data_IF_387017115519
#
_entry.id   IF_387017115519
#
_cell.length_a   1.000
_cell.length_b   1.000
_cell.length_c   1.000
_cell.angle_alpha   90.00
_cell.angle_beta   90.00
_cell.angle_gamma   90.00
#
_symmetry.space_group_name_H-M   'P 1'
#
loop_
_entity.id
_entity.type
_entity.pdbx_description
1 polymer ?
#
# COMPACT_ATOMS: atom_id res chain seq x y z
N UNK A 1 20.17 -12.61 18.46
CA UNK A 1 21.08 -12.30 19.32
C UNK A 1 20.74 -11.50 20.66
N UNK A 2 19.75 -10.92 20.90
CA UNK A 2 18.53 -10.50 22.07
C UNK A 2 18.09 -11.36 22.88
N UNK A 3 17.53 -12.28 22.10
CA UNK A 3 16.42 -13.74 22.89
C UNK A 3 17.59 -14.68 23.21
N UNK A 4 18.65 -14.61 22.53
CA UNK A 4 19.61 -15.68 23.38
C UNK A 4 20.30 -15.28 24.66
N UNK A 5 20.86 -14.08 25.05
CA UNK A 5 21.45 -13.48 25.80
C UNK A 5 20.15 -13.66 26.99
N UNK A 6 19.03 -13.15 26.82
CA UNK A 6 17.91 -13.97 28.23
C UNK A 6 17.85 -14.93 28.11
N UNK A 7 18.35 -16.31 27.10
CA UNK A 7 17.92 -17.23 27.61
C UNK A 7 18.95 -17.81 28.29
N UNK A 8 20.32 -16.97 28.48
CA UNK A 8 21.59 -17.59 28.53
C UNK A 8 21.96 -16.78 29.63
N UNK A 9 20.64 -16.33 30.52
CA UNK A 9 19.91 -15.66 32.30
C UNK A 9 20.22 -14.35 32.11
N UNK A 10 20.97 -13.50 30.65
CA UNK A 10 20.83 -12.39 30.99
C UNK A 10 20.08 -11.11 31.23
N UNK A 11 19.58 -10.25 32.29
CA UNK A 11 18.24 -9.43 32.37
C UNK A 11 18.33 -8.90 30.72
N UNK A 12 16.76 -8.38 30.69
CA UNK A 12 16.71 -7.62 29.38
C UNK A 12 17.49 -5.95 29.30
N UNK A 13 17.55 -5.42 30.60
CA UNK A 13 18.41 -4.18 30.79
C UNK A 13 19.90 -4.73 30.27
N UNK A 14 21.08 -5.72 30.78
CA UNK A 14 22.14 -6.30 30.37
C UNK A 14 21.85 -6.65 29.10
N UNK A 15 21.14 -7.34 28.50
CA UNK A 15 20.96 -7.80 27.01
C UNK A 15 20.85 -6.53 26.01
N UNK A 16 20.07 -5.51 26.57
CA UNK A 16 20.13 -4.45 25.94
C UNK A 16 21.57 -3.43 26.13
N UNK A 17 22.30 -3.70 26.84
CA UNK A 17 23.53 -2.85 26.87
C UNK A 17 24.83 -3.46 26.07
N UNK A 18 24.47 -5.03 26.36
CA UNK A 18 25.47 -5.78 25.26
C UNK A 18 25.44 -5.48 23.86
N UNK A 19 23.83 -5.40 23.33
CA UNK A 19 23.78 -5.34 21.92
C UNK A 19 23.90 -4.32 21.86
N UNK A 20 23.57 -2.95 22.50
CA UNK A 20 23.56 -1.46 22.31
C UNK A 20 22.28 -0.63 21.99
N UNK A 21 20.97 -1.52 21.85
CA UNK A 21 20.04 -1.16 21.78
C UNK A 21 19.31 -0.94 22.77
N UNK A 22 17.90 -0.01 23.03
CA UNK A 22 16.92 -0.01 24.15
C UNK A 22 16.56 -1.05 24.63
N UNK A 23 16.39 -1.01 26.12
CA UNK A 23 15.77 -2.47 26.49
C UNK A 23 14.34 -2.69 26.48
N UNK A 24 13.08 -1.78 25.76
CA UNK A 24 11.73 -1.15 25.13
C UNK A 24 11.77 -2.38 24.07
N UNK A 25 13.21 -2.31 23.54
CA UNK A 25 13.12 -3.47 22.19
C UNK A 25 13.29 -4.88 22.59
N UNK A 26 14.11 -4.87 23.65
CA UNK A 26 14.65 -6.27 23.90
C UNK A 26 13.60 -6.95 24.89
N UNK A 27 12.57 -5.83 25.16
CA UNK A 27 11.40 -6.69 25.78
C UNK A 27 10.59 -6.78 25.25
N UNK A 28 10.36 -5.65 24.12
CA UNK A 28 9.23 -6.59 22.64
C UNK A 28 9.92 -7.96 22.35
N UNK A 29 11.10 -7.98 21.74
CA UNK A 29 11.38 -9.48 21.03
C UNK A 29 11.37 -10.68 21.62
N UNK A 30 11.22 -10.36 23.51
CA UNK A 30 11.33 -10.86 24.01
C UNK A 30 9.88 -11.20 24.55
N UNK A 31 8.83 -10.86 24.24
CA UNK A 31 7.41 -10.86 24.46
C UNK A 31 6.65 -11.12 23.32
N UNK A 32 7.19 -10.92 21.64
CA UNK A 32 6.88 -11.79 20.88
C UNK A 32 8.16 -12.91 20.58
N UNK A 33 8.66 -13.10 21.07
CA UNK A 33 9.30 -14.62 21.28
C UNK A 33 8.81 -15.63 22.30
N UNK A 34 8.33 -15.01 23.37
CA UNK A 34 7.21 -15.81 23.96
C UNK A 34 5.89 -16.23 23.71
N UNK A 35 5.08 -15.62 22.78
CA UNK A 35 4.07 -15.53 22.20
C UNK A 35 3.78 -16.23 20.52
N UNK A 36 4.86 -15.88 19.75
CA UNK A 36 4.83 -16.37 18.40
C UNK A 36 5.87 -17.85 17.87
N UNK A 37 7.23 -17.32 18.96
CA UNK A 37 8.28 -18.38 18.86
C UNK A 37 9.18 -17.43 17.86
N UNK A 38 10.33 -18.14 17.20
CA UNK A 38 11.22 -17.20 16.38
C UNK A 38 10.46 -17.25 14.96
N UNK A 39 9.60 -17.95 14.70
CA UNK A 39 8.43 -16.81 13.24
C UNK A 39 7.96 -15.60 13.42
N UNK A 40 7.60 -15.17 14.83
CA UNK A 40 6.88 -13.58 15.08
C UNK A 40 8.27 -13.10 14.99
N UNK A 41 9.58 -13.00 15.16
CA UNK A 41 10.83 -12.21 14.68
C UNK A 41 11.16 -12.29 13.83
N UNK A 42 10.71 -13.42 12.84
CA UNK A 42 11.40 -13.34 11.25
C UNK A 42 10.21 -12.82 10.64
N UNK A 43 8.47 -12.88 11.13
CA UNK A 43 7.99 -11.86 10.63
C UNK A 43 7.77 -10.47 10.59
N UNK A 44 8.34 -9.74 9.18
CA UNK A 44 8.83 -8.53 8.93
C UNK A 44 7.28 -8.17 7.85
N UNK A 45 6.55 -7.38 9.65
CA UNK A 45 5.08 -6.69 8.82
C UNK A 45 5.25 -5.36 8.50
N UNK A 46 5.24 -4.76 7.32
CA UNK A 46 5.07 -3.78 6.48
C UNK A 46 3.74 -3.08 6.71
N UNK A 47 4.19 -1.75 6.97
CA UNK A 47 2.72 -0.88 7.16
C UNK A 47 1.92 -0.39 5.65
N UNK A 48 0.63 -1.03 5.73
CA UNK A 48 -0.22 -1.30 4.76
C UNK A 48 0.07 0.12 3.54
N UNK A 49 0.66 0.98 3.59
CA UNK A 49 1.22 2.09 2.71
C UNK A 49 0.26 3.16 2.46
N UNK A 50 0.37 4.02 2.01
CA UNK A 50 -1.08 4.93 2.35
C UNK A 50 -2.27 4.70 1.20
N UNK A 51 -3.54 4.93 1.97
CA UNK A 51 -4.18 4.43 1.90
C UNK A 51 -4.98 5.03 -0.02
N UNK A 52 -5.31 4.11 -0.91
CA UNK A 52 -5.97 4.78 -1.99
C UNK A 52 -6.93 5.78 -1.96
N UNK A 53 -6.66 6.16 -2.80
CA UNK A 53 -7.55 7.74 -3.14
C UNK A 53 -8.80 7.48 -3.00
N UNK A 54 -9.37 6.42 -3.77
CA UNK A 54 -10.74 5.89 -4.66
C UNK A 54 -11.22 4.43 -3.48
N UNK A 55 -12.24 4.45 -2.99
CA UNK A 55 -12.75 2.99 -2.38
C UNK A 55 -13.11 2.34 -3.28
N UNK A 56 -12.83 0.87 -2.39
CA UNK A 56 -13.14 -0.73 -3.62
C UNK A 56 -14.05 -0.55 -4.54
N UNK A 57 -15.13 0.27 -3.87
CA UNK A 57 -16.20 0.32 -4.81
C UNK A 57 -16.10 1.52 -6.07
N UNK A 58 -15.88 2.26 -5.92
CA UNK A 58 -15.04 3.35 -6.56
C UNK A 58 -14.42 2.56 -8.01
N UNK A 59 -13.18 2.01 -7.24
CA UNK A 59 -12.24 1.49 -8.20
C UNK A 59 -12.99 0.45 -8.93
N UNK A 60 -13.74 0.18 -8.44
CA UNK A 60 -14.72 -1.63 -9.59
C UNK A 60 -15.35 -0.73 -10.34
N UNK A 61 -16.47 0.21 -10.07
CA UNK A 61 -16.93 1.47 -11.07
C UNK A 61 -15.82 1.67 -12.57
N UNK A 62 -14.90 2.39 -12.01
CA UNK A 62 -14.45 3.32 -12.72
C UNK A 62 -13.51 1.83 -13.55
N UNK A 63 -13.41 1.04 -13.56
CA UNK A 63 -12.45 0.02 -14.08
C UNK A 63 -13.95 -0.71 -15.24
N UNK A 64 -14.69 -0.49 -14.44
CA UNK A 64 -15.63 -0.92 -15.50
C UNK A 64 -16.21 0.11 -16.77
N UNK A 65 -16.39 1.35 -16.28
CA UNK A 65 -16.20 2.66 -17.60
C UNK A 65 -15.51 2.35 -17.88
N UNK A 66 -13.83 1.94 -17.66
CA UNK A 66 -12.87 1.93 -18.50
C UNK A 66 -13.12 0.83 -19.86
N UNK A 67 -13.86 -0.29 -19.48
CA UNK A 67 -13.95 -1.52 -20.29
C UNK A 67 -15.24 -1.21 -21.29
N UNK A 68 -16.17 -0.99 -20.41
CA UNK A 68 -17.55 -1.10 -20.99
C UNK A 68 -18.05 0.04 -22.07
N UNK A 69 -17.46 1.56 -21.74
CA UNK A 69 -17.38 2.62 -22.49
C UNK A 69 -16.46 3.31 -22.90
N UNK A 70 -16.49 4.54 -23.99
CA UNK A 70 -15.72 5.71 -24.16
C UNK A 70 -16.02 6.99 -23.77
N UNK A 71 -14.72 7.86 -23.28
CA UNK A 71 -14.90 8.91 -22.76
C UNK A 71 -16.47 9.81 -24.05
N UNK A 72 -16.36 9.57 -24.89
CA UNK A 72 -17.61 10.51 -25.27
C UNK A 72 -19.06 9.84 -25.27
N UNK A 73 -19.01 8.66 -24.80
CA UNK A 73 -20.33 8.08 -24.22
C UNK A 73 -20.37 8.17 -22.96
N UNK A 74 -19.79 8.57 -22.51
CA UNK A 74 -19.21 9.12 -20.39
C UNK A 74 -19.81 10.64 -20.49
N UNK A 75 -19.82 11.25 -21.62
CA UNK A 75 -19.85 12.44 -21.61
C UNK A 75 -18.91 13.49 -20.94
N UNK A 76 -17.70 12.62 -20.48
CA UNK A 76 -16.71 14.04 -20.52
C UNK A 76 -15.58 14.13 -21.57
N UNK A 77 -15.56 14.10 -22.99
CA UNK A 77 -15.44 14.86 -24.15
C UNK A 77 -15.43 14.16 -25.25
N UNK A 78 -14.99 14.07 -26.53
CA UNK A 78 -14.92 14.10 -28.18
C UNK A 78 -14.29 12.96 -28.16
N UNK A 79 -13.44 12.51 -27.14
CA UNK A 79 -12.48 10.94 -27.58
C UNK A 79 -13.12 10.12 -27.37
N UNK A 80 -12.74 8.87 -28.40
CA UNK A 80 -12.63 7.69 -28.60
C UNK A 80 -11.68 6.78 -27.24
N UNK A 81 -11.04 7.22 -26.92
CA UNK A 81 -10.24 6.58 -26.37
C UNK A 81 -10.06 7.22 -24.90
N UNK A 82 -9.95 6.26 -23.55
CA UNK A 82 -9.47 6.41 -22.38
C UNK A 82 -7.98 7.23 -22.47
N UNK A 83 -7.59 8.57 -22.21
CA UNK A 83 -6.14 8.99 -21.75
C UNK A 83 -6.18 9.23 -20.53
N UNK A 84 -5.26 9.62 -19.70
CA UNK A 84 -4.83 10.46 -18.64
C UNK A 84 -5.08 11.40 -18.00
N UNK A 85 -5.41 11.83 -18.90
CA UNK A 85 -6.20 13.58 -19.08
C UNK A 85 -7.56 13.59 -18.74
N UNK A 86 -7.84 12.45 -19.28
CA UNK A 86 -9.40 12.60 -19.38
C UNK A 86 -9.74 11.61 -18.68
N UNK A 87 -9.39 10.84 -17.87
CA UNK A 87 -9.45 10.02 -16.63
C UNK A 87 -8.80 11.36 -15.46
N UNK A 88 -7.98 12.05 -15.55
CA UNK A 88 -8.21 13.31 -14.24
C UNK A 88 -9.20 13.66 -14.78
N UNK A 89 -9.75 14.59 -15.27
CA UNK A 89 -11.62 14.92 -15.01
C UNK A 89 -12.57 14.43 -14.79
N UNK A 90 -12.40 12.78 -15.10
CA UNK A 90 -13.53 11.49 -14.45
C UNK A 90 -13.63 11.75 -12.83
N UNK A 91 -12.14 11.45 -12.81
CA UNK A 91 -11.84 11.61 -11.44
C UNK A 91 -12.27 12.40 -10.31
N UNK A 92 -11.73 14.09 -10.67
CA UNK A 92 -12.57 15.43 -10.05
C UNK A 92 -13.61 15.73 -10.51
N UNK A 93 -14.33 15.25 -11.42
CA UNK A 93 -15.59 16.18 -11.76
C UNK A 93 -16.69 14.70 -11.07
N UNK A 94 -16.53 13.31 -11.21
CA UNK A 94 -17.45 12.82 -10.52
C UNK A 94 -16.79 12.47 -9.29
N UNK A 95 -15.93 12.09 -8.67
CA UNK A 95 -15.49 11.16 -7.56
C UNK A 95 -14.73 12.37 -6.63
N UNK A 96 -14.54 13.85 -7.11
CA UNK A 96 -13.57 14.65 -6.10
C UNK A 96 -12.28 14.06 -5.73
N UNK A 97 -11.67 13.23 -6.93
CA UNK A 97 -10.41 12.94 -6.04
C UNK A 97 -9.19 13.83 -7.05
N UNK A 98 -8.68 14.64 -6.48
CA UNK A 98 -7.31 14.86 -7.06
C UNK A 98 -6.06 13.91 -7.33
N UNK A 99 -6.06 13.57 -8.65
CA UNK A 99 -4.91 12.89 -8.62
C UNK A 99 -3.37 13.18 -9.73
N UNK A 100 -2.40 13.20 -9.82
CA UNK A 100 -1.81 13.53 -10.69
C UNK A 100 -1.57 12.60 -12.42
N UNK A 101 -1.41 12.92 -12.98
CA UNK A 101 -1.25 11.77 -14.49
C UNK A 101 -0.55 10.96 -13.97
N UNK A 102 0.74 10.86 -13.58
CA UNK A 102 1.63 9.80 -12.82
C UNK A 102 0.95 8.89 -12.20
N UNK A 103 0.48 9.88 -11.59
CA UNK A 103 -0.43 8.53 -9.87
C UNK A 103 -1.36 7.96 -10.61
N UNK A 104 -2.18 8.70 -11.43
CA UNK A 104 -2.88 7.56 -12.24
C UNK A 104 -2.63 6.49 -13.42
N UNK A 105 -1.57 6.63 -14.01
CA UNK A 105 -1.14 5.84 -14.66
C UNK A 105 -0.42 4.62 -13.56
N UNK A 106 -0.02 4.85 -12.43
CA UNK A 106 0.33 3.73 -11.80
C UNK A 106 -0.56 3.00 -11.02
N UNK A 107 -1.65 3.82 -10.63
CA UNK A 107 -3.43 3.27 -10.53
C UNK A 107 -3.29 2.60 -11.34
N UNK A 108 -3.72 3.12 -12.83
CA UNK A 108 -4.02 1.77 -14.23
C UNK A 108 -2.95 0.93 -14.04
N UNK A 109 -1.50 0.99 -13.87
CA UNK A 109 -0.87 -0.39 -13.62
C UNK A 109 -1.35 -1.29 -12.19
N UNK A 110 -1.30 -0.86 -11.66
CA UNK A 110 -1.95 -1.76 -10.53
C UNK A 110 -2.98 -2.57 -10.72
N UNK A 111 -4.27 -2.45 -11.72
CA UNK A 111 -5.01 -2.34 -12.55
C UNK A 111 -4.97 -3.49 -13.72
N UNK A 112 -3.95 -3.56 -14.21
CA UNK A 112 -3.35 -4.31 -15.14
C UNK A 112 -3.81 -4.01 -16.31
N UNK A 113 -4.04 -2.73 -16.35
CA UNK A 113 -4.59 -2.15 -17.65
C UNK A 113 -3.23 -1.55 -18.45
N UNK A 114 -2.95 -1.62 -19.82
CA UNK A 114 -2.26 -1.68 -20.40
C UNK A 114 -2.17 -0.51 -21.87
N UNK A 115 -1.46 0.39 -21.85
CA UNK A 115 -1.17 1.30 -22.92
C UNK A 115 -1.76 0.46 -24.59
N UNK A 116 -3.38 0.70 -24.82
CA UNK A 116 -3.46 0.72 -26.00
C UNK A 116 -3.27 1.79 -27.11
N UNK A 117 -2.44 1.53 -28.51
CA UNK A 117 -2.10 2.26 -29.13
C UNK A 117 -3.64 2.92 -30.08
N UNK A 118 -3.81 4.00 -30.69
CA UNK A 118 -5.02 4.40 -31.01
C UNK A 118 -5.17 3.80 -32.93
#
# INVERSE_FOLDING_TARGET
MSIRLVMEGHSATSAAQIIGICRQSVSTYVQTFNSVGIEGLLERRYPPGRTPYLSPHEETEIRNILIESTPNQEGIGPEIHWDTRVLQYLLEDRYYVSMSRGGICDMLHRWEFTYTRP
#
